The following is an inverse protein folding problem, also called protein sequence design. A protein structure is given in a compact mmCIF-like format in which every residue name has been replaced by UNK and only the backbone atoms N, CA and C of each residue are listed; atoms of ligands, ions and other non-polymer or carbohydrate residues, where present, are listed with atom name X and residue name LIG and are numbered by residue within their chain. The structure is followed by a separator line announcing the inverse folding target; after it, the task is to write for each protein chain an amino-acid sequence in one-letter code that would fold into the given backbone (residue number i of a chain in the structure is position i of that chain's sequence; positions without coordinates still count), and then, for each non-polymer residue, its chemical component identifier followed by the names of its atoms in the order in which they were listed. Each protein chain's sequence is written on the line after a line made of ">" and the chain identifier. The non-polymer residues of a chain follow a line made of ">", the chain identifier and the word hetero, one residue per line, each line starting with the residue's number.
data_IF_507086203977
#
_entry.id   IF_507086203977
#
_cell.length_a   1.000
_cell.length_b   1.000
_cell.length_c   1.000
_cell.angle_alpha   90.00
_cell.angle_beta   90.00
_cell.angle_gamma   90.00
#
_symmetry.space_group_name_H-M   'P 1'
#
loop_
_entity.id
_entity.type
_entity.pdbx_description
1 polymer ?
#
# COMPACT_ATOMS: atom_id res chain seq x y z
N UNK A 1 16.51 -8.74 -31.98
CA UNK A 1 17.97 -7.84 -31.95
C UNK A 1 18.00 -7.57 -30.58
N UNK A 2 19.88 -7.32 -30.54
CA UNK A 2 20.38 -6.81 -29.61
C UNK A 2 19.74 -5.76 -28.73
N UNK A 3 19.30 -5.10 -29.31
CA UNK A 3 18.40 -4.13 -28.76
C UNK A 3 16.92 -4.27 -27.84
N UNK A 4 16.39 -5.07 -28.24
CA UNK A 4 14.98 -5.57 -27.87
C UNK A 4 15.50 -6.19 -26.37
N UNK A 5 16.18 -6.59 -26.25
CA UNK A 5 16.76 -7.56 -25.08
C UNK A 5 17.50 -6.36 -23.93
N UNK A 6 18.61 -5.22 -24.78
CA UNK A 6 18.14 -4.40 -23.36
C UNK A 6 17.39 -3.68 -22.93
N UNK A 7 16.23 -3.16 -23.84
CA UNK A 7 14.99 -2.46 -23.69
C UNK A 7 14.22 -3.60 -22.71
N UNK A 8 14.08 -4.52 -22.88
CA UNK A 8 13.46 -5.82 -22.28
C UNK A 8 14.07 -5.72 -20.43
N UNK A 9 15.45 -5.17 -20.21
CA UNK A 9 16.01 -5.38 -19.29
C UNK A 9 15.89 -4.10 -18.70
N UNK A 10 16.26 -2.88 -19.27
CA UNK A 10 15.65 -1.57 -18.85
C UNK A 10 14.39 -1.49 -18.31
N UNK A 11 13.44 -1.82 -19.15
CA UNK A 11 12.23 -2.44 -18.26
C UNK A 11 12.06 -2.50 -16.86
N UNK A 12 12.38 -3.51 -16.82
CA UNK A 12 12.96 -4.37 -15.36
C UNK A 12 13.34 -3.60 -14.15
N UNK A 13 15.14 -2.67 -14.95
CA UNK A 13 15.31 -2.18 -13.93
C UNK A 13 14.54 -0.67 -13.38
N UNK A 14 13.55 -0.31 -14.46
CA UNK A 14 12.80 0.79 -14.72
C UNK A 14 11.53 0.64 -13.89
N UNK A 15 11.19 -0.20 -14.21
CA UNK A 15 10.11 -1.00 -12.69
C UNK A 15 9.87 -1.66 -12.22
N UNK A 16 10.62 -2.62 -11.65
CA UNK A 16 10.68 -3.51 -10.83
C UNK A 16 11.54 -3.07 -9.93
N UNK A 17 12.47 -2.45 -10.50
CA UNK A 17 13.72 -2.13 -9.17
C UNK A 17 14.03 -0.26 -8.99
N UNK A 18 12.81 0.42 -9.36
CA UNK A 18 12.72 1.80 -9.10
C UNK A 18 13.97 2.57 -10.03
N UNK A 19 15.19 1.94 -10.19
CA UNK A 19 16.07 2.61 -10.74
C UNK A 19 15.97 4.34 -11.93
N UNK A 20 16.99 4.98 -11.92
CA UNK A 20 16.40 6.37 -12.69
C UNK A 20 16.82 6.04 -14.08
N UNK A 21 16.35 6.42 -14.76
CA UNK A 21 17.25 6.41 -16.25
C UNK A 21 18.59 6.57 -16.47
N UNK A 22 19.41 7.23 -15.56
CA UNK A 22 20.53 7.52 -15.34
C UNK A 22 21.42 6.45 -15.13
N UNK A 23 20.82 5.74 -13.69
CA UNK A 23 21.74 4.83 -13.47
C UNK A 23 21.43 3.50 -14.32
N UNK A 24 20.04 3.26 -15.07
CA UNK A 24 19.86 2.53 -15.41
C UNK A 24 21.05 2.47 -16.87
N UNK A 25 21.24 3.59 -17.85
CA UNK A 25 22.21 3.71 -18.87
C UNK A 25 23.68 3.40 -18.46
N UNK A 26 23.57 3.36 -17.15
CA UNK A 26 25.22 2.97 -16.22
C UNK A 26 25.17 1.65 -16.00
N UNK A 27 24.34 0.79 -16.31
CA UNK A 27 24.06 -0.34 -16.02
C UNK A 27 24.60 -1.67 -16.78
N UNK A 28 25.85 -2.52 -16.34
CA UNK A 28 26.44 -3.34 -17.35
C UNK A 28 25.84 -3.79 -18.39
N UNK A 29 24.28 -3.97 -18.18
CA UNK A 29 23.71 -5.10 -19.44
C UNK A 29 22.89 -4.25 -20.11
N UNK A 30 22.99 -3.13 -19.86
CA UNK A 30 22.26 -2.07 -20.78
C UNK A 30 23.00 -0.82 -21.66
N UNK A 31 23.80 -1.29 -22.51
CA UNK A 31 24.33 -0.48 -22.91
C UNK A 31 23.94 0.17 -23.79
N UNK A 32 23.28 1.28 -23.47
CA UNK A 32 22.79 2.76 -23.88
C UNK A 32 22.49 3.70 -23.53
N UNK A 33 22.58 4.97 -24.15
CA UNK A 33 22.78 6.36 -23.62
C UNK A 33 21.24 6.44 -22.86
N UNK A 34 21.97 7.43 -22.12
CA UNK A 34 20.50 7.90 -21.14
C UNK A 34 18.98 8.36 -22.12
N UNK A 35 19.45 8.88 -22.71
CA UNK A 35 18.33 9.56 -23.71
C UNK A 35 17.62 8.47 -24.58
N UNK A 36 18.28 7.33 -24.81
CA UNK A 36 17.44 6.50 -25.38
C UNK A 36 16.59 5.50 -24.37
N UNK A 37 17.08 5.28 -23.32
CA UNK A 37 16.50 5.32 -22.19
C UNK A 37 14.90 6.17 -21.55
N UNK A 38 15.39 7.53 -21.53
CA UNK A 38 14.25 8.23 -21.93
C UNK A 38 13.63 8.06 -22.45
N UNK A 39 13.32 7.72 -23.84
CA UNK A 39 12.75 7.41 -24.91
C UNK A 39 11.94 6.65 -24.80
N UNK A 40 12.45 5.45 -24.53
CA UNK A 40 11.80 3.96 -23.93
C UNK A 40 10.65 4.48 -22.54
N UNK A 41 11.24 5.13 -21.77
CA UNK A 41 10.17 5.17 -20.94
C UNK A 41 8.98 6.36 -21.11
N UNK A 42 8.98 7.03 -22.09
CA UNK A 42 8.26 8.07 -22.14
C UNK A 42 7.24 7.11 -23.33
N UNK A 43 7.88 6.13 -24.31
CA UNK A 43 6.83 5.72 -25.46
C UNK A 43 6.36 4.40 -24.87
N UNK A 44 6.99 4.05 -23.96
CA UNK A 44 6.23 2.58 -23.63
C UNK A 44 5.51 2.84 -22.23
N UNK A 45 4.82 3.98 -21.81
CA UNK A 45 3.96 4.03 -20.29
C UNK A 45 4.35 3.68 -19.11
N UNK A 46 6.13 3.10 -18.89
CA UNK A 46 6.81 2.84 -18.30
C UNK A 46 6.03 3.76 -16.98
N UNK A 47 6.50 4.91 -16.76
CA UNK A 47 5.80 5.57 -15.54
C UNK A 47 4.86 5.29 -15.21
N UNK A 48 3.69 5.02 -15.53
CA UNK A 48 2.49 4.43 -15.56
C UNK A 48 2.55 3.46 -15.16
N UNK A 49 2.93 2.18 -15.33
CA UNK A 49 3.27 0.46 -14.95
C UNK A 49 3.93 0.89 -13.50
N UNK A 50 5.01 1.31 -13.65
CA UNK A 50 5.86 1.71 -12.53
C UNK A 50 5.27 2.40 -11.28
N UNK A 51 4.59 3.44 -11.25
CA UNK A 51 3.73 4.28 -10.69
C UNK A 51 2.02 3.44 -10.08
N UNK A 52 2.21 2.16 -11.03
CA UNK A 52 0.89 1.47 -10.43
C UNK A 52 1.15 0.24 -9.82
N UNK A 53 2.29 0.02 -9.94
CA UNK A 53 3.00 -1.05 -9.30
C UNK A 53 3.54 -0.76 -7.66
N UNK A 54 3.77 0.49 -7.84
CA UNK A 54 4.04 1.38 -6.52
C UNK A 54 3.04 1.40 -5.85
N UNK A 55 1.62 2.00 -6.61
CA UNK A 55 0.34 2.05 -5.78
C UNK A 55 -0.08 1.16 -5.71
N UNK A 56 0.23 0.06 -5.64
CA UNK A 56 -0.42 -1.45 -5.37
C UNK A 56 -0.15 -1.81 -4.24
N UNK A 57 -1.01 -1.05 -3.39
CA UNK A 57 -1.74 -1.34 -2.43
C UNK A 57 -0.99 -1.46 -0.67
N UNK A 58 0.44 -1.85 -1.09
CA UNK A 58 1.42 -1.58 0.36
C UNK A 58 1.52 -0.26 1.10
N UNK A 59 2.36 0.74 0.35
CA UNK A 59 2.52 1.94 0.83
C UNK A 59 1.14 2.06 1.23
N UNK A 60 -0.02 2.62 0.62
CA UNK A 60 -0.90 3.51 0.87
C UNK A 60 -1.61 2.89 2.29
N UNK A 61 -1.59 1.55 2.35
CA UNK A 61 -1.97 0.61 3.49
C UNK A 61 -1.31 1.16 4.74
N UNK A 62 0.36 0.80 4.39
CA UNK A 62 1.16 0.98 5.26
C UNK A 62 0.87 2.18 5.92
N UNK A 63 0.73 4.04 5.14
CA UNK A 63 0.75 4.84 5.51
C UNK A 63 -0.67 5.34 5.83
N UNK A 64 -1.68 4.57 5.69
CA UNK A 64 -2.91 4.66 6.53
C UNK A 64 -3.10 3.94 7.83
N UNK A 65 -2.54 2.68 8.08
CA UNK A 65 -2.36 2.29 9.61
C UNK A 65 -1.09 2.79 9.96
N UNK A 66 0.09 3.76 9.42
CA UNK A 66 0.80 4.37 10.09
C UNK A 66 0.14 5.79 11.27
N UNK A 67 -1.21 6.23 10.54
CA UNK A 67 -1.97 6.93 10.96
C UNK A 67 -2.88 6.90 12.43
N UNK A 68 -3.37 5.35 11.71
CA UNK A 68 -4.18 4.81 13.12
C UNK A 68 -3.27 4.57 14.32
N UNK A 69 -2.29 4.01 14.01
CA UNK A 69 -1.03 3.68 15.17
C UNK A 69 -0.66 5.15 15.61
N UNK A 70 -0.27 6.40 15.05
CA UNK A 70 -0.32 7.43 15.52
C UNK A 70 -1.13 8.15 16.53
N UNK A 71 -2.75 7.94 15.74
CA UNK A 71 -3.81 8.28 16.62
C UNK A 71 -4.03 7.83 18.03
N UNK A 72 -3.97 6.12 17.82
CA UNK A 72 -3.83 4.79 18.97
C UNK A 72 -2.79 5.31 20.20
N UNK A 73 -1.81 6.08 20.06
CA UNK A 73 -1.08 6.46 20.86
C UNK A 73 -0.76 7.29 21.08
N UNK A 74 -1.62 8.29 20.55
CA UNK A 74 -2.43 9.35 21.19
C UNK A 74 -3.35 9.24 22.01
N UNK A 75 -4.02 8.87 21.67
CA UNK A 75 -4.93 8.46 22.51
C UNK A 75 -4.69 7.32 23.76
N UNK A 76 -3.47 6.25 23.60
CA UNK A 76 -2.96 5.70 25.31
C UNK A 76 -2.55 7.28 26.20
N UNK A 77 -1.51 8.29 25.41
CA UNK A 77 -1.24 9.33 26.66
C UNK A 77 -2.10 10.27 27.01
N UNK A 78 -3.56 10.45 26.13
CA UNK A 78 -4.85 10.89 26.62
C UNK A 78 -5.14 10.03 27.81
N UNK A 79 -4.97 8.62 27.47
CA UNK A 79 -5.80 8.50 29.17
C UNK A 79 -5.10 7.45 30.04
N UNK A 80 -3.77 7.80 30.06
CA UNK A 80 -2.85 8.25 31.00
C UNK A 80 -3.14 9.68 31.92
N UNK A 81 -2.98 10.70 30.91
CA UNK A 81 -3.09 11.94 31.66
C UNK A 81 -4.79 11.93 32.55
N UNK A 82 -5.50 12.01 31.58
CA UNK A 82 -7.10 11.75 32.67
C UNK A 82 -6.61 10.28 33.21
N UNK A 83 -6.01 9.85 33.95
CA UNK A 83 -6.31 8.74 35.10
C UNK A 83 -5.28 9.40 36.72
N UNK A 84 -4.16 10.05 35.69
CA UNK A 84 -3.24 11.03 36.42
C UNK A 84 -3.97 12.46 37.12
N UNK A 85 -5.07 12.83 36.07
CA UNK A 85 -5.83 13.89 36.80
C UNK A 85 -6.62 13.66 37.67
N UNK A 86 -7.47 12.76 37.18
CA UNK A 86 -8.09 12.04 38.39
C UNK A 86 -7.48 11.16 39.65
N UNK A 87 -6.52 10.77 39.51
CA UNK A 87 -6.52 10.71 41.16
C UNK A 87 -5.95 12.56 42.17
N UNK A 88 -4.89 13.07 40.78
CA UNK A 88 -4.66 14.56 42.01
C UNK A 88 -6.32 14.76 42.08
N UNK A 89 -7.49 15.18 41.42
CA UNK A 89 -8.61 15.35 41.71
C UNK A 89 -9.34 14.71 43.23
N UNK A 90 -8.78 13.16 43.94
CA UNK A 90 -8.97 12.84 44.94
C UNK A 90 -8.36 13.05 46.13
N UNK A 91 -7.22 13.68 46.02
CA UNK A 91 -6.03 14.20 46.87
C UNK A 91 -6.83 15.77 47.40
N UNK A 92 -6.77 16.08 48.92
CA UNK A 92 -7.14 17.28 49.49
C UNK A 92 -6.75 18.02 48.46
N UNK A 93 -7.08 19.01 47.47
CA UNK A 93 -6.75 20.23 47.09
C UNK A 93 -7.52 21.36 47.37
N UNK A 94 -6.83 22.41 47.36
CA UNK A 94 -7.30 24.09 47.37
C UNK A 94 -8.24 24.13 46.03
N UNK A 95 -9.43 24.96 46.40
CA UNK A 95 -10.43 25.22 45.34
C UNK A 95 -10.44 25.91 44.10
N UNK A 96 -8.79 26.46 43.72
CA UNK A 96 -8.72 27.06 42.35
C UNK A 96 -8.02 25.84 42.04
N UNK A 97 -6.22 25.12 42.55
CA UNK A 97 -6.24 24.37 41.85
C UNK A 97 -7.17 22.89 41.32
N UNK A 98 -8.40 22.50 42.09
CA UNK A 98 -9.36 21.97 41.75
C UNK A 98 -10.04 22.14 40.64
N UNK A 99 -10.19 23.40 40.55
CA UNK A 99 -11.33 24.30 39.11
C UNK A 99 -10.03 23.84 38.00
N UNK A 100 -8.62 24.02 38.10
CA UNK A 100 -7.95 24.07 36.67
C UNK A 100 -7.60 22.38 36.87
N UNK A 101 -7.81 21.92 37.49
CA UNK A 101 -7.69 20.24 37.19
C UNK A 101 -9.07 19.85 36.86
N UNK A 102 -10.28 20.17 36.81
CA UNK A 102 -11.52 19.66 36.61
C UNK A 102 -11.63 20.70 35.26
N UNK A 103 -10.84 21.62 34.72
CA UNK A 103 -11.25 22.29 33.22
C UNK A 103 -10.06 21.48 32.37
N UNK A 104 -8.95 21.03 32.97
CA UNK A 104 -7.96 20.13 32.28
C UNK A 104 -8.53 18.64 32.20
N UNK A 105 -9.27 17.90 33.25
CA UNK A 105 -9.85 16.86 32.62
C UNK A 105 -10.87 17.03 31.35
N UNK A 106 -12.15 17.93 31.51
CA UNK A 106 -12.97 18.38 30.49
C UNK A 106 -11.94 18.39 28.96
N UNK A 107 -10.99 19.09 28.78
CA UNK A 107 -10.46 19.36 28.18
C UNK A 107 -9.83 17.94 27.14
N UNK A 108 -8.93 17.14 27.83
CA UNK A 108 -8.64 15.63 27.56
C UNK A 108 -9.87 15.15 27.51
N UNK A 109 -10.93 15.13 28.06
CA UNK A 109 -12.05 14.10 27.89
C UNK A 109 -12.69 15.07 26.42
N UNK A 110 -12.31 15.99 26.25
CA UNK A 110 -13.05 16.23 24.56
C UNK A 110 -12.05 15.78 23.41
N UNK A 111 -10.47 16.04 23.77
CA UNK A 111 -9.33 15.74 23.25
C UNK A 111 -9.39 13.96 22.95
N UNK A 112 -9.61 13.26 23.66
CA UNK A 112 -9.79 12.23 23.56
C UNK A 112 -11.47 11.68 22.36
N UNK A 113 -12.44 12.51 22.88
CA UNK A 113 -13.54 12.51 21.70
C UNK A 113 -13.41 12.69 20.61
N UNK A 114 -12.37 13.86 20.17
CA UNK A 114 -12.15 14.16 18.92
C UNK A 114 -11.04 12.96 18.19
N UNK A 115 -10.17 12.39 19.06
CA UNK A 115 -9.18 11.34 18.62
C UNK A 115 -9.67 10.49 18.17
N UNK A 116 -10.74 9.50 19.13
CA UNK A 116 -11.70 8.41 18.71
C UNK A 116 -12.41 8.49 17.38
N UNK A 117 -12.92 9.43 17.24
CA UNK A 117 -13.99 10.17 16.25
C UNK A 117 -12.81 9.69 14.82
N UNK A 118 -11.23 10.23 14.79
CA UNK A 118 -10.33 10.02 13.97
C UNK A 118 -10.25 9.03 13.41
N UNK A 119 -9.74 8.27 14.45
CA UNK A 119 -9.59 6.37 14.07
C UNK A 119 -11.02 5.76 14.08
N UNK A 120 -11.96 6.37 14.31
CA UNK A 120 -13.05 5.68 13.42
C UNK A 120 -13.20 5.68 11.75
N UNK A 121 -12.81 7.35 11.69
CA UNK A 121 -12.97 7.97 10.06
C UNK A 121 -11.75 6.63 9.25
N UNK A 122 -10.48 6.81 9.80
CA UNK A 122 -9.58 6.12 9.06
C UNK A 122 -9.52 4.24 9.07
N UNK A 123 -10.31 4.38 10.44
CA UNK A 123 -10.68 2.27 10.38
C UNK A 123 -11.58 3.06 9.05
N UNK A 124 -12.79 2.82 8.42
CA UNK A 124 -13.39 3.05 7.39
C UNK A 124 -12.57 3.29 6.36
N UNK A 125 -11.84 4.42 6.21
CA UNK A 125 -10.69 4.40 5.32
C UNK A 125 -10.07 3.69 5.15
N UNK A 126 -9.75 2.62 5.65
CA UNK A 126 -8.93 1.27 5.47
C UNK A 126 -10.07 0.20 5.06
N UNK A 127 -10.94 -0.37 5.59
CA UNK A 127 -12.24 -0.77 5.03
C UNK A 127 -12.42 -0.55 3.91
N UNK A 128 -12.68 0.57 3.37
CA UNK A 128 -13.25 0.94 1.94
C UNK A 128 -12.14 0.78 1.18
N UNK A 129 -10.93 0.71 1.17
CA UNK A 129 -9.33 0.61 0.92
C UNK A 129 -9.63 -0.59 0.24
N UNK A 130 -9.20 -1.59 1.66
CA UNK A 130 -9.65 -3.48 1.71
C UNK A 130 -10.56 -3.69 0.28
N UNK A 131 -12.10 -2.89 0.61
CA UNK A 131 -13.15 -3.14 -0.42
C UNK A 131 -12.78 -2.96 -1.81
N UNK A 132 -12.28 -1.94 -1.89
CA UNK A 132 -11.85 -1.09 -3.54
C UNK A 132 -10.83 -1.87 -3.88
N UNK A 133 -9.67 -2.43 -3.15
CA UNK A 133 -8.54 -3.37 -3.54
C UNK A 133 -8.31 -4.64 -3.72
N UNK A 134 -9.94 -5.27 -3.57
CA UNK A 134 -10.12 -6.78 -3.33
C UNK A 134 -10.56 -7.20 -4.91
N UNK A 135 -10.04 -8.15 -5.62
CA UNK A 135 -10.07 -8.16 -6.59
C UNK A 135 -11.12 -9.75 -7.09
N UNK A 136 -12.60 -9.53 -7.14
CA UNK A 136 -13.27 -10.65 -7.28
C UNK A 136 -12.78 -11.91 -8.00
N UNK A 137 -13.12 -13.02 -7.66
CA UNK A 137 -13.19 -14.19 -8.45
C UNK A 137 -12.51 -13.99 -10.14
N UNK A 138 -14.10 -13.29 -10.36
CA UNK A 138 -14.16 -13.07 -11.64
C UNK A 138 -13.89 -12.34 -12.26
N UNK A 139 -12.87 -11.33 -12.14
CA UNK A 139 -12.16 -10.64 -12.39
C UNK A 139 -10.63 -11.17 -12.40
N UNK A 140 -10.69 -11.65 -11.23
CA UNK A 140 -9.10 -12.42 -11.15
C UNK A 140 -9.00 -13.60 -12.14
N UNK A 141 -10.61 -14.47 -12.20
CA UNK A 141 -10.41 -15.41 -13.61
C UNK A 141 -9.92 -14.95 -15.31
N UNK A 142 -10.88 -13.80 -15.19
CA UNK A 142 -10.86 -13.16 -16.40
C UNK A 142 -9.52 -12.16 -17.20
N UNK A 143 -9.00 -12.22 -16.06
CA UNK A 143 -7.06 -11.46 -15.87
C UNK A 143 -6.24 -12.76 -16.85
N UNK A 144 -6.47 -13.82 -15.82
CA UNK A 144 -5.56 -15.52 -15.98
C UNK A 144 -5.84 -15.15 -16.88
N UNK A 145 -7.52 -15.58 -17.52
CA UNK A 145 -7.52 -16.19 -19.20
C UNK A 145 -6.71 -15.23 -20.26
N UNK A 146 -6.86 -13.95 -19.84
CA UNK A 146 -6.30 -13.03 -20.73
C UNK A 146 -4.88 -13.58 -20.85
N UNK A 147 -4.11 -13.69 -19.02
CA UNK A 147 -2.64 -13.88 -19.37
C UNK A 147 -2.36 -14.95 -20.44
N UNK A 148 -3.20 -16.70 -19.87
CA UNK A 148 -2.57 -17.76 -20.66
C UNK A 148 -3.11 -17.52 -22.01
N UNK A 149 -4.17 -17.33 -23.29
CA UNK A 149 -4.61 -16.70 -23.90
C UNK A 149 -3.14 -16.00 -24.44
N UNK A 150 -2.67 -15.25 -24.17
CA UNK A 150 -1.72 -14.03 -24.80
C UNK A 150 -0.28 -14.99 -24.63
N UNK A 151 -0.14 -16.26 -23.71
CA UNK A 151 0.72 -16.95 -23.51
C UNK A 151 0.74 -18.16 -24.52
N UNK A 152 -0.70 -18.91 -25.05
CA UNK A 152 -0.88 -19.82 -25.98
C UNK A 152 -0.24 -19.15 -27.34
N UNK A 153 -0.82 -17.42 -27.51
CA UNK A 153 -0.55 -17.19 -28.99
C UNK A 153 0.90 -16.83 -29.30
N UNK A 154 1.83 -16.79 -28.37
CA UNK A 154 3.11 -16.90 -27.88
C UNK A 154 3.52 -17.93 -28.56
N UNK A 155 3.76 -18.99 -27.26
CA UNK A 155 4.03 -20.34 -27.34
C UNK A 155 2.77 -21.50 -26.73
N UNK A 156 2.63 -21.90 -28.12
CA UNK A 156 1.48 -22.73 -27.76
C UNK A 156 2.23 -24.40 -26.74
N UNK A 157 3.05 -24.92 -26.87
CA UNK A 157 3.74 -25.75 -26.65
C UNK A 157 4.28 -25.74 -24.70
N UNK A 158 4.16 -24.23 -24.52
CA UNK A 158 4.56 -23.76 -22.79
C UNK A 158 3.12 -23.65 -22.46
N UNK A 159 2.51 -23.11 -23.02
CA UNK A 159 0.90 -22.92 -22.65
C UNK A 159 0.13 -24.72 -22.19
N UNK A 160 0.53 -25.44 -23.27
CA UNK A 160 -0.38 -26.79 -22.69
C UNK A 160 0.28 -27.56 -21.65
N UNK A 161 1.83 -26.96 -21.56
CA UNK A 161 2.83 -27.35 -20.31
C UNK A 161 2.28 -26.80 -18.93
N UNK A 162 1.47 -25.77 -18.73
CA UNK A 162 1.11 -25.06 -17.88
C UNK A 162 -0.46 -25.34 -17.75
N UNK A 163 -1.10 -26.20 -18.34
CA UNK A 163 -2.36 -26.49 -17.61
C UNK A 163 -2.45 -26.77 -16.64
N UNK A 164 -1.86 -27.93 -15.72
CA UNK A 164 -2.49 -28.32 -14.47
C UNK A 164 -1.87 -26.90 -13.26
N UNK A 165 -0.76 -26.23 -14.20
CA UNK A 165 -0.60 -25.32 -12.91
C UNK A 165 -1.81 -24.30 -13.23
N UNK A 166 -2.54 -24.03 -13.93
CA UNK A 166 -3.57 -22.84 -14.49
C UNK A 166 -5.01 -23.81 -13.67
N UNK A 167 -4.95 -24.55 -13.73
CA UNK A 167 -6.20 -25.49 -12.37
C UNK A 167 -5.99 -25.04 -11.08
N UNK A 168 -4.61 -26.06 -10.79
CA UNK A 168 -4.50 -25.83 -9.29
C UNK A 168 -4.57 -24.08 -8.85
N UNK A 169 -3.77 -22.96 -9.67
CA UNK A 169 -3.69 -22.30 -8.91
C UNK A 169 -4.96 -20.70 -8.79
N UNK A 170 -6.23 -21.45 -10.05
CA UNK A 170 -7.61 -21.23 -10.01
C UNK A 170 -8.41 -21.59 -8.20
N UNK A 171 -7.82 -22.70 -8.28
CA UNK A 171 -8.58 -23.70 -6.97
C UNK A 171 -8.04 -22.63 -6.05
N UNK A 172 -6.77 -23.33 -5.64
CA UNK A 172 -5.82 -22.50 -4.98
C UNK A 172 -6.82 -20.93 -4.20
N UNK A 173 -6.60 -19.83 -5.21
CA UNK A 173 -7.35 -18.66 -5.14
C UNK A 173 -8.85 -18.76 -4.78
N UNK A 174 -9.64 -19.57 -5.58
CA UNK A 174 -11.35 -19.64 -5.24
C UNK A 174 -11.15 -19.79 -3.87
N UNK A 175 -10.65 -20.35 -3.47
CA UNK A 175 -10.41 -21.01 -1.35
C UNK A 175 -10.10 -19.59 -1.27
N UNK A 176 -8.96 -18.78 -1.40
CA UNK A 176 -8.64 -17.58 -0.49
C UNK A 176 -9.36 -16.34 -0.80
N UNK A 177 -10.63 -16.21 -1.98
CA UNK A 177 -11.15 -15.26 -2.52
C UNK A 177 -12.73 -15.45 -1.89
N UNK A 178 -13.65 -16.33 -1.62
CA UNK A 178 -14.21 -16.94 -0.95
C UNK A 178 -14.41 -16.03 0.82
#
# INVERSE_FOLDING_TARGET
>A
MAKDKEKQIAFHLFVDKNLTAKQIADHPQVQVRHNTVCNWIKEGNWKKIRNAQISQSSERLERIQAVIDGLSNERLAILKEIKETKELLRDELDADLKKVAEKSLADLNSSAVRIDNGIAMWNKTLLSFHKENRISLSVYIEIQNKIFEALRAYDEAIYMKTLDFQQAHILEVSEQLN
#
